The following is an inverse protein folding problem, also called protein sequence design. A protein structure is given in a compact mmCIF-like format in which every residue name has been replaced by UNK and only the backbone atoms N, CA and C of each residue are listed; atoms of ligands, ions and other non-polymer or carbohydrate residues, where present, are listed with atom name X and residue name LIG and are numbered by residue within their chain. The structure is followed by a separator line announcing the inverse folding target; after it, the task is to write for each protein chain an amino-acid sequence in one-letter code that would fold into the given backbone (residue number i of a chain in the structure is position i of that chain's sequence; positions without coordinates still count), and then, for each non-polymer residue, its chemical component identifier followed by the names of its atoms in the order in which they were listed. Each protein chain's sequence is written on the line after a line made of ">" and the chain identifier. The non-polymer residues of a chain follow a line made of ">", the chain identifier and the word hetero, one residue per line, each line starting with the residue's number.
data_IF_295160702253
#
_entry.id   IF_295160702253
#
_cell.length_a   1.000
_cell.length_b   1.000
_cell.length_c   1.000
_cell.angle_alpha   90.00
_cell.angle_beta   90.00
_cell.angle_gamma   90.00
#
_symmetry.space_group_name_H-M   'P 1'
#
loop_
_entity.id
_entity.type
_entity.pdbx_description
1 polymer ?
#
# COMPACT_ATOMS: atom_id res chain seq x y z
N UNK A 1 -15.86 -61.38 24.41
CA UNK A 1 -15.52 -61.15 22.85
C UNK A 1 -15.93 -59.68 22.32
N UNK A 2 -15.19 -58.76 22.97
CA UNK A 2 -14.39 -57.77 22.73
C UNK A 2 -14.33 -57.42 21.47
N UNK A 3 -14.53 -55.98 21.16
CA UNK A 3 -13.91 -54.92 20.44
C UNK A 3 -14.97 -53.41 20.67
N UNK A 4 -14.58 -52.50 21.72
CA UNK A 4 -13.73 -51.49 21.47
C UNK A 4 -14.28 -50.21 20.86
N UNK A 5 -13.95 -48.73 21.76
CA UNK A 5 -14.77 -47.66 21.02
C UNK A 5 -13.96 -46.63 19.85
N UNK A 6 -14.29 -46.53 19.07
CA UNK A 6 -14.16 -44.99 18.79
C UNK A 6 -14.93 -44.44 18.71
N UNK A 7 -15.43 -43.18 19.17
CA UNK A 7 -15.01 -42.17 20.18
C UNK A 7 -14.24 -41.37 19.08
N UNK A 8 -15.19 -39.82 18.83
CA UNK A 8 -14.81 -39.05 17.84
C UNK A 8 -15.37 -38.62 16.57
N UNK A 9 -16.60 -37.45 16.16
CA UNK A 9 -16.19 -36.48 14.91
C UNK A 9 -16.29 -37.07 13.34
N UNK A 10 -17.69 -36.70 13.49
CA UNK A 10 -18.10 -35.52 12.56
C UNK A 10 -18.13 -36.01 11.09
N UNK A 11 -18.72 -36.81 10.21
CA UNK A 11 -19.11 -36.43 8.61
C UNK A 11 -18.51 -34.83 8.07
N UNK A 12 -17.60 -34.57 7.33
CA UNK A 12 -17.03 -33.21 6.74
C UNK A 12 -17.54 -33.66 5.19
N UNK A 13 -19.11 -33.23 4.34
CA UNK A 13 -19.25 -33.23 3.39
C UNK A 13 -18.31 -32.57 2.50
N UNK A 14 -17.70 -33.08 1.61
CA UNK A 14 -16.22 -32.75 0.70
C UNK A 14 -17.05 -31.67 -0.37
N UNK A 15 -17.17 -30.27 0.03
CA UNK A 15 -17.14 -29.03 -0.97
C UNK A 15 -15.96 -28.76 -1.69
N UNK A 16 -15.45 -29.09 -3.12
CA UNK A 16 -14.73 -28.60 -3.97
C UNK A 16 -15.63 -27.08 -4.30
N UNK A 17 -14.58 -26.13 -3.48
CA UNK A 17 -14.47 -24.40 -4.24
C UNK A 17 -13.47 -24.23 -4.91
N UNK A 18 -13.74 -23.76 -5.94
CA UNK A 18 -12.70 -22.79 -7.10
C UNK A 18 -11.91 -21.48 -6.43
N UNK A 19 -10.76 -21.09 -6.53
CA UNK A 19 -10.56 -20.00 -5.71
C UNK A 19 -10.82 -18.69 -6.79
N UNK A 20 -12.04 -17.80 -6.03
CA UNK A 20 -12.56 -16.81 -6.63
C UNK A 20 -12.35 -15.95 -5.50
N UNK A 21 -11.96 -14.53 -5.36
CA UNK A 21 -11.38 -13.57 -4.39
C UNK A 21 -12.81 -13.46 -3.60
N UNK A 22 -13.17 -14.05 -2.77
CA UNK A 22 -14.14 -13.98 -1.89
C UNK A 22 -13.07 -13.39 -0.22
N UNK A 23 -13.78 -12.53 0.06
CA UNK A 23 -12.96 -11.86 1.51
C UNK A 23 -13.21 -12.78 2.69
N UNK A 24 -12.32 -13.09 3.52
CA UNK A 24 -12.56 -14.23 4.64
C UNK A 24 -13.07 -14.11 5.30
N UNK A 25 -14.11 -14.66 5.98
CA UNK A 25 -15.17 -14.77 6.93
C UNK A 25 -14.53 -13.83 8.22
N UNK A 26 -14.97 -13.19 9.04
CA UNK A 26 -14.65 -12.89 10.48
C UNK A 26 -14.00 -13.57 11.28
N UNK A 27 -14.42 -14.85 11.46
CA UNK A 27 -14.45 -16.59 12.38
C UNK A 27 -13.02 -16.84 11.63
N UNK A 28 -12.53 -16.62 10.15
CA UNK A 28 -11.21 -17.24 9.69
C UNK A 28 -10.26 -16.06 9.95
N UNK A 29 -10.62 -14.87 10.36
CA UNK A 29 -9.21 -13.48 10.47
C UNK A 29 -9.13 -13.73 11.77
N UNK A 30 -9.78 -14.16 12.65
CA UNK A 30 -9.78 -14.56 13.76
C UNK A 30 -8.51 -15.60 14.18
N UNK A 31 -9.01 -16.59 13.59
CA UNK A 31 -7.65 -17.63 13.80
C UNK A 31 -6.33 -17.18 13.42
N UNK A 32 -6.56 -16.61 12.31
CA UNK A 32 -5.09 -15.76 11.49
C UNK A 32 -4.31 -15.17 12.99
N UNK A 33 -5.15 -14.39 13.53
CA UNK A 33 -4.59 -13.34 14.49
C UNK A 33 -4.03 -14.44 15.78
N UNK A 34 -5.17 -15.03 16.31
CA UNK A 34 -4.43 -16.53 17.37
C UNK A 34 -3.51 -17.46 16.96
N UNK A 35 -3.03 -17.48 15.51
CA UNK A 35 -1.82 -18.61 15.16
C UNK A 35 -1.13 -18.30 14.05
N UNK A 36 0.10 -16.71 14.30
CA UNK A 36 0.54 -16.19 13.37
C UNK A 36 1.79 -17.13 12.75
N UNK A 37 2.67 -18.33 13.39
CA UNK A 37 3.27 -18.48 13.20
C UNK A 37 3.00 -19.92 12.26
N UNK A 38 1.76 -20.09 12.05
CA UNK A 38 1.11 -21.40 11.13
C UNK A 38 1.04 -21.32 9.68
N UNK A 39 0.78 -19.91 9.58
CA UNK A 39 1.00 -19.26 8.32
C UNK A 39 2.80 -19.50 7.56
N UNK A 40 3.16 -19.37 8.49
CA UNK A 40 4.86 -19.25 7.79
C UNK A 40 5.00 -20.32 7.23
N UNK A 41 4.99 -21.50 7.64
CA UNK A 41 5.02 -22.97 6.69
C UNK A 41 4.60 -22.90 5.42
N UNK A 42 3.71 -22.24 4.80
CA UNK A 42 2.83 -22.20 3.86
C UNK A 42 3.56 -21.60 2.48
N UNK A 43 4.50 -20.59 3.07
CA UNK A 43 5.09 -19.90 2.48
C UNK A 43 6.50 -20.49 1.62
N UNK A 44 6.77 -21.73 2.33
CA UNK A 44 7.60 -22.56 1.33
C UNK A 44 7.21 -23.52 -0.17
N UNK A 45 6.20 -23.55 0.28
CA UNK A 45 5.40 -23.97 -1.13
C UNK A 45 4.46 -23.39 -2.31
N UNK A 46 4.50 -22.06 -1.98
CA UNK A 46 4.34 -21.28 -3.18
C UNK A 46 5.54 -20.43 -3.96
N UNK A 47 5.77 -20.57 -5.45
CA UNK A 47 7.17 -20.36 -5.45
C UNK A 47 6.84 -18.57 -5.64
N UNK A 48 7.88 -17.85 -5.41
CA UNK A 48 7.94 -16.59 -5.29
C UNK A 48 7.66 -16.19 -6.54
N UNK A 49 6.38 -15.30 -6.57
CA UNK A 49 5.93 -14.76 -7.59
C UNK A 49 7.05 -13.55 -7.87
N UNK A 50 7.90 -13.49 -9.13
CA UNK A 50 8.88 -12.72 -9.51
C UNK A 50 7.60 -11.21 -9.74
N UNK A 51 8.52 -10.28 -8.67
CA UNK A 51 8.20 -8.81 -8.18
C UNK A 51 8.33 -8.27 -9.69
N UNK A 52 7.45 -8.30 -10.87
CA UNK A 52 7.14 -7.16 -11.87
C UNK A 52 7.55 -5.81 -11.45
N UNK A 53 9.54 -5.69 -11.55
CA UNK A 53 9.42 -3.87 -11.04
C UNK A 53 8.78 -3.05 -12.67
N UNK A 54 7.94 -3.27 -12.76
CA UNK A 54 7.57 -2.32 -14.08
C UNK A 54 7.71 -0.94 -13.35
N UNK A 55 8.95 -0.19 -13.40
CA UNK A 55 8.42 1.41 -13.10
C UNK A 55 7.96 1.90 -14.58
N UNK A 56 6.89 2.44 -14.57
CA UNK A 56 6.35 2.92 -15.66
C UNK A 56 7.46 3.77 -16.08
N UNK A 57 7.70 3.89 -17.35
CA UNK A 57 8.21 4.99 -18.29
C UNK A 57 7.51 6.39 -18.03
N UNK A 58 6.06 5.94 -17.92
CA UNK A 58 5.56 7.04 -17.77
C UNK A 58 5.61 8.37 -17.02
N UNK A 59 6.68 8.01 -15.95
CA UNK A 59 6.70 8.82 -14.68
C UNK A 59 7.82 9.83 -15.20
N UNK A 60 8.74 9.94 -15.74
CA UNK A 60 9.80 9.86 -16.26
C UNK A 60 9.49 12.06 -16.57
N UNK A 61 8.10 11.98 -17.25
CA UNK A 61 7.87 13.58 -17.64
C UNK A 61 7.66 14.35 -16.35
N UNK A 62 7.01 13.49 -15.48
CA UNK A 62 5.82 14.45 -13.89
C UNK A 62 7.48 14.08 -13.45
N UNK A 63 8.54 13.29 -13.29
CA UNK A 63 9.78 13.47 -12.32
C UNK A 63 10.60 14.32 -12.54
N UNK A 64 10.44 14.69 -13.73
CA UNK A 64 11.14 16.33 -14.52
C UNK A 64 10.49 17.47 -14.10
N UNK A 65 9.38 17.54 -13.75
CA UNK A 65 8.74 18.57 -13.77
C UNK A 65 9.12 18.94 -12.16
N UNK A 66 8.73 17.67 -11.49
CA UNK A 66 8.67 17.61 -10.02
C UNK A 66 10.14 17.77 -9.17
N UNK A 67 11.20 17.58 -9.91
CA UNK A 67 12.77 17.87 -9.80
C UNK A 67 12.84 19.36 -10.47
N UNK A 68 12.23 20.04 -11.14
CA UNK A 68 12.31 21.39 -11.18
C UNK A 68 11.57 22.41 -10.06
N UNK A 69 10.67 21.60 -9.70
CA UNK A 69 9.46 22.46 -8.42
C UNK A 69 10.91 22.38 -7.41
N UNK A 70 11.08 21.22 -6.73
CA UNK A 70 12.44 21.06 -6.33
C UNK A 70 13.71 21.81 -5.50
N UNK A 71 13.96 22.07 -6.91
CA UNK A 71 14.74 23.10 -7.05
C UNK A 71 14.74 24.30 -7.03
N UNK A 72 13.63 25.00 -7.65
CA UNK A 72 13.11 26.48 -7.53
C UNK A 72 12.92 26.37 -5.82
N UNK A 73 12.30 25.24 -5.22
CA UNK A 73 12.07 26.00 -3.52
C UNK A 73 13.56 26.17 -2.87
N UNK A 74 14.38 25.16 -3.34
CA UNK A 74 15.64 24.81 -2.43
C UNK A 74 16.27 26.34 -3.21
N UNK A 75 16.27 26.58 -3.88
CA UNK A 75 16.63 28.13 -4.75
C UNK A 75 16.36 29.59 -4.25
N UNK A 76 14.77 29.28 -3.47
CA UNK A 76 14.31 30.67 -2.71
C UNK A 76 15.06 31.20 -1.91
N UNK A 77 15.37 32.32 -1.84
CA UNK A 77 15.85 33.59 -0.90
C UNK A 77 15.77 33.23 0.70
N UNK A 78 14.68 32.81 1.21
CA UNK A 78 14.15 32.22 2.17
C UNK A 78 13.18 31.75 2.48
N UNK A 79 12.24 31.40 3.61
CA UNK A 79 11.03 30.83 3.84
C UNK A 79 9.34 31.50 2.95
N UNK A 80 9.50 32.84 3.37
CA UNK A 80 8.23 33.20 2.54
C UNK A 80 8.51 33.77 1.26
N UNK A 81 9.62 33.37 0.37
CA UNK A 81 9.72 33.13 -0.95
C UNK A 81 9.04 31.68 -1.50
N UNK A 82 9.68 30.86 -0.29
CA UNK A 82 9.15 29.74 -1.24
C UNK A 82 7.76 29.48 -0.43
N UNK A 83 7.83 29.87 0.09
CA UNK A 83 5.69 29.78 0.69
C UNK A 83 5.00 30.44 -0.67
N UNK A 84 5.06 31.67 -1.09
CA UNK A 84 4.73 32.61 -2.35
C UNK A 84 4.63 31.68 -3.32
N UNK A 85 6.20 31.18 -3.92
CA UNK A 85 5.87 30.27 -5.36
C UNK A 85 4.81 29.06 -4.66
N UNK A 86 5.10 28.26 -3.53
CA UNK A 86 4.25 26.93 -3.38
C UNK A 86 2.52 27.59 -3.23
N UNK A 87 2.13 28.56 -2.65
CA UNK A 87 0.81 29.23 -2.80
C UNK A 87 0.08 28.84 -3.98
N UNK A 88 1.14 29.51 -5.54
CA UNK A 88 0.42 29.37 -6.73
C UNK A 88 0.05 28.63 -7.36
N UNK A 89 0.46 27.52 -6.28
CA UNK A 89 0.26 25.80 -7.10
C UNK A 89 -0.93 25.16 -6.86
N UNK A 90 -1.27 25.68 -5.63
CA UNK A 90 -2.44 25.07 -4.74
C UNK A 90 -4.16 25.73 -4.97
N UNK A 91 -3.87 26.39 -5.82
CA UNK A 91 -4.90 27.11 -7.01
C UNK A 91 -6.20 25.88 -7.49
N UNK A 92 -7.75 26.75 -7.19
CA UNK A 92 -8.30 25.45 -7.64
C UNK A 92 -8.19 24.38 -8.59
N UNK A 93 -7.56 25.08 -9.48
CA UNK A 93 -7.34 24.35 -10.99
C UNK A 93 -5.89 23.25 -10.75
N UNK A 94 -5.11 23.40 -9.87
CA UNK A 94 -3.41 22.72 -9.53
C UNK A 94 -3.57 21.69 -8.82
N UNK A 95 -4.03 22.07 -8.06
CA UNK A 95 -3.94 21.23 -6.64
C UNK A 95 -3.95 19.88 -6.46
N UNK A 96 -4.20 19.03 -7.56
CA UNK A 96 -4.60 17.85 -7.94
C UNK A 96 -3.65 17.09 -8.93
N UNK A 97 -3.02 18.10 -9.42
CA UNK A 97 -1.96 17.95 -10.31
C UNK A 97 -0.59 16.92 -9.17
N UNK A 98 0.02 16.45 -10.41
CA UNK A 98 1.30 15.80 -9.48
C UNK A 98 2.19 16.84 -8.90
N UNK A 99 2.52 18.35 -9.28
CA UNK A 99 3.18 19.39 -8.91
C UNK A 99 1.93 19.94 -7.82
N UNK A 100 0.94 19.75 -8.08
CA UNK A 100 0.33 20.61 -6.39
C UNK A 100 0.15 19.89 -5.47
N UNK A 101 0.36 18.33 -5.25
CA UNK A 101 0.48 17.64 -4.31
C UNK A 101 1.33 17.57 -3.67
N UNK A 102 2.88 17.16 -4.62
CA UNK A 102 3.97 18.03 -3.63
C UNK A 102 3.79 19.27 -3.31
N UNK A 103 3.08 20.64 -3.82
CA UNK A 103 3.96 21.87 -3.42
C UNK A 103 3.00 21.76 -1.76
N UNK A 104 1.48 21.26 -1.87
CA UNK A 104 1.10 21.17 -0.60
C UNK A 104 2.27 20.17 0.69
N UNK A 105 2.66 19.09 0.31
CA UNK A 105 3.44 19.08 1.47
C UNK A 105 4.24 19.73 1.86
N UNK A 106 5.13 20.41 0.87
CA UNK A 106 6.50 21.23 1.22
C UNK A 106 5.75 22.39 1.51
N UNK A 107 4.63 22.98 1.65
CA UNK A 107 4.29 23.92 2.33
C UNK A 107 3.62 23.45 4.01
N UNK A 108 3.42 22.50 4.46
CA UNK A 108 2.99 21.79 5.52
C UNK A 108 4.52 21.64 6.04
N UNK A 109 5.66 21.02 5.16
CA UNK A 109 6.65 20.88 6.24
C UNK A 109 7.69 22.28 6.22
N UNK A 110 7.20 22.92 5.33
CA UNK A 110 7.64 24.78 6.02
C UNK A 110 6.91 24.88 7.14
N UNK A 111 5.78 24.91 7.56
CA UNK A 111 4.73 25.43 8.59
C UNK A 111 5.44 24.81 10.08
N UNK A 112 5.39 23.64 9.45
CA UNK A 112 6.38 22.66 10.84
C UNK A 112 7.69 22.82 11.50
N UNK A 113 8.64 23.70 10.74
CA UNK A 113 9.60 24.15 11.08
C UNK A 113 10.00 25.31 11.71
#
# INVERSE_FOLDING_TARGET
>A
MSSRCCATGSCTRRGTRAPGTGADPPRARQRTLDNPGQHADRSSSFPERGLIRRRAARDTENDNELGLLERRVAAAAGKPDAMALLAELMGPGGHHSATGLMATRMYTQLLDI
#
